data_IF_496543872596
#
_entry.id   IF_496543872596
#
_cell.length_a   1.000
_cell.length_b   1.000
_cell.length_c   1.000
_cell.angle_alpha   90.00
_cell.angle_beta   90.00
_cell.angle_gamma   90.00
#
_symmetry.space_group_name_H-M   'P 1'
#
loop_
_entity.id
_entity.type
_entity.pdbx_description
1 polymer ?
#
# COMPACT_ATOMS: atom_id res chain seq x y z
N UNK A 1 -22.48 -15.35 -3.60
CA UNK A 1 -21.50 -15.63 -4.51
C UNK A 1 -20.38 -14.57 -3.47
N UNK A 2 -19.33 -16.17 -3.91
CA UNK A 2 -18.00 -15.75 -3.06
C UNK A 2 -17.00 -14.44 -3.95
N UNK A 3 -16.04 -14.11 -3.04
CA UNK A 3 -14.97 -13.12 -3.69
C UNK A 3 -13.89 -13.71 -4.52
N UNK A 4 -13.12 -14.19 -5.56
CA UNK A 4 -12.36 -14.30 -6.05
C UNK A 4 -11.07 -13.58 -5.95
N UNK A 5 -9.77 -14.05 -5.67
CA UNK A 5 -8.47 -12.63 -5.95
C UNK A 5 -7.62 -13.77 -6.00
N UNK A 6 -6.33 -12.75 -7.10
CA UNK A 6 -5.22 -13.43 -7.08
C UNK A 6 -4.20 -12.99 -6.19
N UNK A 7 -4.01 -14.01 -5.97
CA UNK A 7 -2.88 -14.12 -4.52
C UNK A 7 -1.27 -14.08 -4.73
N UNK A 8 -1.15 -14.20 -6.50
CA UNK A 8 0.08 -14.04 -6.52
C UNK A 8 0.66 -12.25 -7.10
N UNK A 9 -1.15 -11.97 -7.72
CA UNK A 9 -1.20 -10.18 -7.91
C UNK A 9 -0.78 -9.69 -7.11
N UNK A 10 -1.30 -10.08 -5.77
CA UNK A 10 -1.27 -9.37 -4.29
C UNK A 10 -0.30 -9.63 -3.65
N UNK A 11 0.36 -10.81 -3.86
CA UNK A 11 1.74 -10.65 -3.34
C UNK A 11 2.83 -9.45 -4.41
N UNK A 12 2.92 -9.84 -5.30
CA UNK A 12 3.30 -8.68 -5.89
C UNK A 12 2.95 -7.15 -5.70
N UNK A 13 2.43 -6.89 -5.56
CA UNK A 13 1.12 -5.52 -5.32
C UNK A 13 2.17 -4.87 -3.89
N UNK A 14 1.77 -6.07 -2.38
CA UNK A 14 2.58 -5.89 -1.59
C UNK A 14 4.11 -5.47 -1.51
N UNK A 15 4.46 -6.25 -2.28
CA UNK A 15 6.05 -6.20 -2.15
C UNK A 15 6.52 -4.83 -2.97
N UNK A 16 5.64 -4.19 -3.98
CA UNK A 16 6.13 -3.01 -4.58
C UNK A 16 6.31 -1.83 -3.56
N UNK A 17 4.79 -1.78 -2.94
CA UNK A 17 4.56 -1.23 -1.79
C UNK A 17 5.73 -1.37 -1.18
N UNK A 18 6.03 -1.87 -0.18
CA UNK A 18 7.25 -2.59 1.16
C UNK A 18 7.91 -1.80 0.27
N UNK A 19 8.49 -1.88 -1.19
CA UNK A 19 9.53 -1.37 -1.40
C UNK A 19 9.50 0.28 -1.70
N UNK A 20 8.58 0.60 -2.03
CA UNK A 20 8.45 2.26 -2.35
C UNK A 20 8.43 2.97 -0.92
N UNK A 21 7.52 2.11 0.55
CA UNK A 21 8.13 3.04 1.71
C UNK A 21 9.47 2.71 2.10
N UNK A 22 10.06 1.65 2.28
CA UNK A 22 11.80 1.68 2.66
C UNK A 22 12.41 3.04 1.80
N UNK A 23 12.40 3.36 0.42
CA UNK A 23 12.70 4.55 0.28
C UNK A 23 12.58 5.67 0.69
N UNK A 24 11.84 6.07 1.57
CA UNK A 24 11.60 6.89 2.75
C UNK A 24 10.05 8.06 2.26
N UNK A 25 9.56 7.27 1.50
CA UNK A 25 8.49 8.00 1.14
C UNK A 25 6.95 7.44 2.33
N UNK A 26 7.51 7.46 3.37
CA UNK A 26 6.99 7.31 4.61
C UNK A 26 5.56 8.58 4.85
N UNK A 27 6.75 9.94 5.07
CA UNK A 27 6.32 10.98 5.72
C UNK A 27 4.82 11.32 4.87
N UNK A 28 5.37 11.17 3.39
CA UNK A 28 4.40 11.41 2.20
C UNK A 28 2.98 10.74 2.34
N UNK A 29 3.26 10.24 3.71
CA UNK A 29 1.46 9.05 4.01
C UNK A 29 1.08 9.05 5.22
N UNK A 30 1.95 10.07 5.94
CA UNK A 30 1.10 10.44 7.38
C UNK A 30 0.38 11.72 7.27
N UNK A 31 -0.66 12.13 8.26
CA UNK A 31 -1.10 13.48 8.28
C UNK A 31 -0.16 14.40 8.85
N UNK A 32 -0.56 15.90 9.50
CA UNK A 32 -0.36 16.45 10.36
C UNK A 32 -0.19 15.43 12.01
N UNK A 33 -1.26 14.90 11.94
CA UNK A 33 -1.34 14.32 13.17
C UNK A 33 -0.69 12.75 13.48
N UNK A 34 0.12 12.55 12.39
CA UNK A 34 0.90 11.21 12.40
C UNK A 34 0.13 10.23 12.03
N UNK A 35 -1.26 10.49 11.73
CA UNK A 35 -2.03 9.37 11.00
C UNK A 35 -1.69 8.91 9.61
N UNK A 36 -2.40 7.59 9.32
CA UNK A 36 -2.24 7.44 7.54
C UNK A 36 -3.24 8.53 6.93
N UNK A 37 -2.68 9.14 6.16
CA UNK A 37 -3.49 9.93 5.41
C UNK A 37 -4.53 9.29 4.06
N UNK A 38 -5.08 9.15 3.77
CA UNK A 38 -6.08 8.51 3.20
C UNK A 38 -6.23 8.76 1.12
N UNK A 39 -6.26 9.96 1.49
CA UNK A 39 -5.62 10.34 -0.38
C UNK A 39 -4.17 9.76 -0.55
N UNK A 40 -3.11 10.10 0.07
CA UNK A 40 -2.02 9.43 -0.13
C UNK A 40 -1.73 7.85 -0.74
N UNK A 41 -2.82 7.01 0.56
CA UNK A 41 -2.51 6.26 0.34
C UNK A 41 -3.39 5.75 -1.04
N UNK A 42 -4.64 6.16 -0.94
CA UNK A 42 -5.32 5.80 -2.58
C UNK A 42 -4.85 6.06 -3.60
N UNK A 43 -3.98 7.29 -3.60
CA UNK A 43 -2.71 8.00 -4.93
C UNK A 43 -1.80 6.10 -4.96
N UNK A 44 -1.29 6.35 -4.05
CA UNK A 44 -0.04 4.78 -3.76
C UNK A 44 -0.58 3.61 -4.36
N UNK A 45 -1.81 3.36 -3.89
CA UNK A 45 -2.45 2.23 -4.50
C UNK A 45 -2.59 1.99 -5.94
N UNK A 46 -3.29 3.20 -6.29
CA UNK A 46 -3.72 3.44 -7.76
C UNK A 46 -2.55 3.43 -8.85
N UNK A 47 -1.19 3.95 -8.62
CA UNK A 47 0.45 4.19 -8.98
C UNK A 47 0.58 2.73 -8.93
N UNK A 48 0.38 2.23 -8.03
CA UNK A 48 0.78 0.55 -7.77
C UNK A 48 -0.16 -0.30 -8.02
N UNK A 49 -1.37 -0.13 -8.58
CA UNK A 49 -2.22 -0.65 -9.63
C UNK A 49 -2.11 -1.02 -11.03
N UNK A 50 -1.24 0.69 -11.56
CA UNK A 50 -0.88 1.21 -12.50
C UNK A 50 0.51 0.46 -13.02
N UNK A 51 1.32 0.12 -12.43
CA UNK A 51 2.53 -0.02 -12.28
C UNK A 51 2.48 -2.33 -12.54
N UNK A 52 1.07 -2.42 -12.14
CA UNK A 52 0.90 -3.89 -12.09
C UNK A 52 0.30 -4.50 -13.06
N UNK A 53 -0.78 -3.55 -13.79
CA UNK A 53 -1.05 -3.35 -15.18
C UNK A 53 -0.23 -3.02 -16.34
N UNK A 54 0.52 -2.61 -16.40
CA UNK A 54 1.91 -2.39 -17.08
C UNK A 54 3.12 -4.05 -17.00
N UNK A 55 3.37 -4.11 -15.90
CA UNK A 55 3.81 -5.33 -15.81
C UNK A 55 3.50 -6.83 -16.03
N UNK A 56 2.29 -6.87 -15.81
CA UNK A 56 1.43 -8.06 -15.92
C UNK A 56 0.36 -8.37 -16.60
N UNK A 57 0.07 -7.25 -17.51
CA UNK A 57 -1.09 -7.26 -18.49
C UNK A 57 -2.59 -7.08 -17.47
N UNK A 58 -2.71 -7.11 -16.08
CA UNK A 58 -3.56 -7.05 -15.34
C UNK A 58 -3.70 -5.99 -14.44
N UNK A 59 -4.65 -5.11 -14.52
CA UNK A 59 -4.94 -4.60 -13.02
C UNK A 59 -5.49 -5.05 -11.85
N UNK A 60 -4.83 -4.78 -10.21
CA UNK A 60 -6.25 -5.57 -9.56
C UNK A 60 -7.16 -5.15 -9.63
N UNK A 61 -8.18 -5.70 -8.96
CA UNK A 61 -9.61 -5.89 -9.10
C UNK A 61 -9.88 -4.86 -7.66
N UNK A 62 -11.42 -4.26 -7.42
CA UNK A 62 -11.56 -3.45 -6.36
C UNK A 62 -11.56 -4.10 -5.22
N UNK A 63 -11.42 -5.29 -5.18
CA UNK A 63 -11.39 -5.95 -3.57
C UNK A 63 -9.73 -6.00 -3.39
N UNK A 64 -9.14 -6.32 -4.44
CA UNK A 64 -7.65 -6.84 -4.49
C UNK A 64 -7.03 -4.98 -4.09
N UNK A 65 -7.51 -3.99 -4.77
CA UNK A 65 -7.24 -2.93 -4.17
C UNK A 65 -7.26 -2.34 -2.70
N UNK A 66 -8.30 -2.34 -2.46
CA UNK A 66 -9.10 -2.79 -0.58
C UNK A 66 -8.00 -3.46 0.05
N UNK A 67 -7.51 -4.92 -0.22
CA UNK A 67 -6.70 -5.31 0.51
C UNK A 67 -4.96 -4.68 0.33
N UNK A 68 -4.95 -4.16 -0.29
CA UNK A 68 -3.97 -3.50 -0.74
C UNK A 68 -3.50 -1.91 -0.17
N UNK A 69 -5.39 -1.35 0.45
CA UNK A 69 -5.19 -0.23 1.18
C UNK A 69 -4.87 -1.13 2.72
N UNK A 70 -5.44 -1.67 2.99
CA UNK A 70 -5.38 -2.59 4.45
C UNK A 70 -4.28 -3.13 4.59
N UNK A 71 -3.16 -3.40 3.69
CA UNK A 71 -1.65 -3.74 4.18
C UNK A 71 -1.04 -2.46 4.15
N UNK A 72 -1.24 -1.25 3.19
CA UNK A 72 -0.63 -0.02 3.58
C UNK A 72 -0.78 0.22 4.92
N UNK A 73 -1.47 0.65 5.13
CA UNK A 73 -2.35 1.03 6.47
C UNK A 73 -1.47 0.50 7.41
N UNK A 74 -1.46 -1.10 7.29
CA UNK A 74 -0.90 -1.66 8.38
C UNK A 74 0.36 -1.74 8.67
N UNK A 75 1.66 -1.39 7.12
CA UNK A 75 3.27 -0.99 7.80
C UNK A 75 2.91 0.28 7.90
N UNK A 76 2.08 1.35 7.20
CA UNK A 76 2.62 2.77 8.04
C UNK A 76 2.40 2.85 9.28
N UNK A 77 0.95 2.03 9.87
CA UNK A 77 1.09 2.32 11.73
C UNK A 77 2.60 1.77 12.42
N UNK A 78 3.03 0.58 11.51
CA UNK A 78 4.16 -0.17 12.13
C UNK A 78 5.54 0.43 12.08
N UNK A 79 5.45 1.15 10.95
CA UNK A 79 6.33 2.08 10.38
C UNK A 79 6.36 3.77 11.73
N UNK A 80 5.49 3.94 12.29
CA UNK A 80 5.45 5.25 12.74
C UNK A 80 5.93 4.52 14.24
N UNK A 81 5.36 3.68 14.55
CA UNK A 81 5.32 3.07 15.65
C UNK A 81 7.15 2.98 16.43
N UNK A 82 7.78 2.66 14.98
CA UNK A 82 9.23 2.20 15.41
C UNK A 82 10.35 3.48 15.47
N UNK A 83 9.69 4.55 14.41
CA UNK A 83 10.10 5.90 14.58
C UNK A 83 9.82 6.61 16.25
N UNK A 84 8.56 6.32 16.73
CA UNK A 84 8.28 6.77 18.44
C UNK A 84 9.36 6.39 19.24
N UNK A 85 9.72 5.06 19.20
CA UNK A 85 10.30 4.43 20.38
C UNK A 85 11.84 4.71 20.20
N UNK A 86 12.07 5.29 19.07
CA UNK A 86 13.53 5.47 19.05
C UNK A 86 13.82 6.83 19.12
N UNK A 87 13.02 7.68 19.71
CA UNK A 87 13.13 9.15 20.20
C UNK A 87 13.04 9.18 21.39
#
# INVERSE_FOLDING_TARGET
>A
MGICVDLQLLRRGRRIIRNYLRQGQVEAHLDQDGQPDLLAMHETVDWCASWLERRTGQAPSSHERKLLLCFLAGELRQGSRLAQVQR
#
